data_IF_003165285694
#
_entry.id   IF_003165285694
#
_cell.length_a   1.000
_cell.length_b   1.000
_cell.length_c   1.000
_cell.angle_alpha   90.00
_cell.angle_beta   90.00
_cell.angle_gamma   90.00
#
_symmetry.space_group_name_H-M   'P 1'
#
loop_
_entity.id
_entity.type
_entity.pdbx_description
1 polymer ?
#
# COMPACT_ATOMS: atom_id res chain seq x y z
N UNK A 1 44.21 -1.99 16.82
CA UNK A 1 43.00 -2.43 17.45
C UNK A 1 42.31 -1.20 18.04
N UNK A 2 41.24 -0.99 17.54
CA UNK A 2 40.28 -0.06 17.94
C UNK A 2 39.15 -0.64 18.58
N UNK A 3 38.93 -0.16 20.61
CA UNK A 3 38.00 -0.57 21.11
C UNK A 3 36.59 0.04 20.25
N UNK A 4 35.45 -0.81 20.52
CA UNK A 4 34.39 -0.98 19.89
C UNK A 4 34.10 -0.17 21.41
N UNK A 5 33.13 0.56 21.46
CA UNK A 5 32.36 0.92 22.86
C UNK A 5 31.03 0.32 22.74
N UNK A 6 30.76 -0.72 23.42
CA UNK A 6 29.72 -1.54 23.88
C UNK A 6 28.46 -0.91 24.40
N UNK A 7 28.53 0.44 24.40
CA UNK A 7 27.69 1.18 25.22
C UNK A 7 26.30 2.21 24.55
N UNK A 8 26.86 2.53 23.25
CA UNK A 8 25.96 3.27 22.07
C UNK A 8 24.48 2.81 22.04
N UNK A 9 23.47 3.26 23.08
CA UNK A 9 22.07 2.96 23.01
C UNK A 9 21.69 3.48 21.42
N UNK A 10 21.23 3.07 20.50
CA UNK A 10 21.19 4.05 19.39
C UNK A 10 19.50 4.59 19.68
N UNK A 11 19.48 5.72 19.77
CA UNK A 11 18.52 6.62 20.56
C UNK A 11 17.90 6.56 18.94
N UNK A 12 16.68 5.89 18.98
CA UNK A 12 15.77 6.26 17.53
C UNK A 12 14.86 7.67 17.72
N UNK A 13 14.67 8.72 16.99
CA UNK A 13 13.78 9.74 16.99
C UNK A 13 12.20 9.17 16.50
N UNK A 14 12.13 8.56 16.07
CA UNK A 14 9.98 7.68 15.05
C UNK A 14 10.48 6.16 15.17
N UNK A 15 9.40 5.81 15.13
CA UNK A 15 9.24 4.29 15.04
C UNK A 15 7.94 4.36 14.06
N UNK A 16 7.83 3.70 12.93
CA UNK A 16 6.85 3.56 12.31
C UNK A 16 6.35 2.25 11.90
N UNK A 17 5.39 1.97 12.10
CA UNK A 17 4.27 0.84 12.29
C UNK A 17 3.43 0.74 11.03
N UNK A 18 3.62 -0.41 10.12
CA UNK A 18 2.59 -0.34 9.19
C UNK A 18 1.48 -0.76 10.08
N UNK A 19 -0.10 -0.57 9.35
CA UNK A 19 -0.67 -0.84 9.70
C UNK A 19 -1.80 -2.41 9.30
N UNK A 20 -1.67 -2.50 8.12
CA UNK A 20 -2.11 -4.11 8.00
C UNK A 20 -0.98 -4.99 8.21
N UNK A 21 -1.39 -6.17 9.38
CA UNK A 21 -0.30 -7.13 9.46
C UNK A 21 0.66 -7.00 10.39
N UNK A 22 0.81 -5.61 10.93
CA UNK A 22 1.24 -5.58 12.29
C UNK A 22 0.31 -4.55 13.31
N UNK A 23 -0.48 -3.95 12.68
CA UNK A 23 -1.56 -3.80 13.98
C UNK A 23 -2.50 -3.93 13.52
N UNK A 24 -3.21 -4.31 12.82
CA UNK A 24 -4.31 -5.04 12.64
C UNK A 24 -4.07 -6.28 12.12
N UNK A 25 -4.75 -7.75 12.89
CA UNK A 25 -4.72 -9.05 12.20
C UNK A 25 -5.59 -8.67 10.86
N UNK A 26 -5.16 -10.17 10.21
CA UNK A 26 -5.57 -10.31 8.28
C UNK A 26 -7.03 -10.61 8.13
N UNK A 27 -8.17 -10.49 9.12
CA UNK A 27 -9.02 -10.58 9.16
C UNK A 27 -9.67 -9.23 9.45
N UNK A 28 -9.54 -8.12 10.08
CA UNK A 28 -9.81 -6.76 10.42
C UNK A 28 -9.50 -5.65 8.83
N UNK A 29 -7.72 -6.29 8.48
CA UNK A 29 -7.65 -5.89 7.38
C UNK A 29 -8.13 -5.98 5.93
N UNK A 30 -8.92 -7.33 6.28
CA UNK A 30 -9.87 -7.84 5.04
C UNK A 30 -11.33 -7.01 5.05
N UNK A 31 -11.73 -7.04 6.23
CA UNK A 31 -13.37 -6.72 6.42
C UNK A 31 -12.75 -4.78 6.06
N UNK A 32 -11.51 -4.16 6.38
CA UNK A 32 -11.25 -2.90 6.07
C UNK A 32 -11.25 -2.67 4.41
N UNK A 33 -10.76 -4.07 3.67
CA UNK A 33 -10.38 -3.61 1.98
C UNK A 33 -12.01 -4.05 1.41
N UNK A 34 -13.08 -4.52 2.14
CA UNK A 34 -14.41 -4.69 1.84
C UNK A 34 -15.37 -3.67 2.08
N UNK A 35 -15.24 -3.04 2.89
CA UNK A 35 -16.05 -1.37 3.03
C UNK A 35 -15.37 -0.52 2.13
N UNK A 36 -13.94 -0.37 1.44
CA UNK A 36 -13.24 0.74 0.94
C UNK A 36 -14.23 -0.31 -0.72
N UNK A 37 -13.98 -1.19 -0.88
CA UNK A 37 -14.27 -1.31 -1.79
C UNK A 37 -16.16 -1.05 -2.15
N UNK A 38 -17.10 -1.68 -0.94
CA UNK A 38 -18.12 -1.53 -1.29
C UNK A 38 -18.28 0.07 -1.25
N UNK A 39 -17.47 1.26 -0.45
CA UNK A 39 -17.95 2.47 -1.20
C UNK A 39 -17.52 2.83 -2.49
N UNK A 40 -16.49 2.26 -3.39
CA UNK A 40 -16.03 2.45 -4.20
C UNK A 40 -17.42 2.27 -5.58
N UNK A 41 -17.82 0.95 -5.12
CA UNK A 41 -18.46 0.39 -5.85
C UNK A 41 -19.88 1.55 -6.18
N UNK A 42 -20.64 1.91 -4.78
CA UNK A 42 -21.41 2.70 -4.68
C UNK A 42 -20.93 3.92 -5.42
N UNK A 43 -19.77 4.50 -5.29
CA UNK A 43 -19.76 5.93 -5.75
C UNK A 43 -19.46 6.20 -7.34
N UNK A 44 -19.06 4.82 -7.77
CA UNK A 44 -18.89 5.16 -9.50
C UNK A 44 -19.87 3.86 -10.22
N UNK A 45 -21.11 3.54 -9.11
CA UNK A 45 -22.05 2.96 -9.54
C UNK A 45 -21.48 1.17 -10.58
N UNK A 46 -20.77 0.58 -9.55
CA UNK A 46 -20.02 -0.36 -10.48
C UNK A 46 -20.93 -1.24 -10.43
N UNK A 47 -20.91 -2.55 -11.86
CA UNK A 47 -21.48 -4.08 -11.43
C UNK A 47 -20.67 -4.75 -11.01
N UNK A 48 -20.06 -4.78 -9.82
CA UNK A 48 -19.00 -5.66 -9.42
C UNK A 48 -19.58 -6.13 -8.04
N UNK A 49 -19.44 -7.10 -7.74
CA UNK A 49 -19.12 -7.51 -6.56
C UNK A 49 -18.30 -7.02 -5.13
N UNK A 50 -18.47 -6.36 -3.84
CA UNK A 50 -16.81 -6.11 -3.04
C UNK A 50 -15.79 -6.89 -2.90
N UNK A 51 -16.19 -8.43 -3.02
CA UNK A 51 -15.07 -9.46 -2.72
C UNK A 51 -14.72 -9.77 -4.08
N UNK A 52 -14.85 -9.88 -5.30
CA UNK A 52 -14.36 -9.86 -6.65
C UNK A 52 -13.34 -8.61 -6.51
N UNK A 53 -13.71 -7.21 -6.24
CA UNK A 53 -12.98 -6.14 -6.17
C UNK A 53 -11.57 -6.17 -5.15
N UNK A 54 -12.15 -6.73 -4.00
CA UNK A 54 -10.89 -6.88 -3.03
C UNK A 54 -9.99 -8.13 -3.42
N UNK A 55 -10.24 -8.96 -3.97
CA UNK A 55 -9.46 -10.25 -4.88
C UNK A 55 -8.37 -9.35 -5.82
N UNK A 56 -9.22 -8.22 -7.17
CA UNK A 56 -8.25 -7.92 -7.71
C UNK A 56 -7.61 -6.72 -7.26
N UNK A 57 -7.80 -6.16 -6.45
CA UNK A 57 -6.98 -4.88 -5.11
C UNK A 57 -5.87 -5.69 -5.05
N UNK A 58 -5.85 -6.65 -3.70
CA UNK A 58 -4.88 -7.50 -3.51
C UNK A 58 -3.94 -8.03 -4.30
N UNK A 59 -4.30 -8.43 -5.88
CA UNK A 59 -3.25 -8.86 -7.28
C UNK A 59 -2.41 -7.96 -7.40
N UNK A 60 -3.02 -6.60 -7.29
CA UNK A 60 -2.16 -5.52 -7.27
C UNK A 60 -1.40 -4.92 -6.45
N UNK A 61 -1.61 -5.46 -5.54
CA UNK A 61 -1.31 -4.84 -3.92
C UNK A 61 0.14 -5.31 -3.39
N UNK A 62 0.20 -7.08 -3.17
CA UNK A 62 1.32 -7.91 -3.31
C UNK A 62 1.48 -8.55 -4.02
N UNK A 63 2.46 -7.43 -5.03
CA UNK A 63 3.85 -8.23 -5.88
C UNK A 63 4.68 -8.43 -5.09
N UNK A 64 6.11 -8.62 -5.78
CA UNK A 64 6.95 -9.26 -5.84
C UNK A 64 8.05 -8.03 -5.19
N UNK A 65 7.69 -6.84 -5.89
CA UNK A 65 8.24 -5.64 -5.83
C UNK A 65 7.56 -4.99 -4.62
N UNK A 66 6.74 -5.43 -4.05
CA UNK A 66 6.30 -4.33 -2.88
C UNK A 66 7.08 -5.00 -1.73
N UNK A 67 7.33 -6.30 -1.64
CA UNK A 67 8.62 -6.75 -0.50
C UNK A 67 9.90 -5.81 0.00
N UNK A 68 9.73 -4.99 0.55
CA UNK A 68 11.24 -5.01 1.23
C UNK A 68 12.17 -5.71 1.50
N UNK A 69 11.69 -6.97 1.48
CA UNK A 69 13.56 -7.99 1.65
C UNK A 69 14.27 -7.59 1.01
N UNK A 70 13.66 -7.19 -0.34
CA UNK A 70 14.64 -7.29 -2.09
C UNK A 70 16.27 -5.59 -1.74
N UNK A 71 15.72 -4.49 -0.75
CA UNK A 71 16.10 -3.27 -1.01
C UNK A 71 17.03 -3.14 0.16
N UNK A 72 18.14 -2.47 -0.10
CA UNK A 72 19.02 -2.06 0.60
C UNK A 72 18.74 -1.48 1.73
N UNK A 73 18.15 -1.22 2.84
CA UNK A 73 17.99 -0.48 4.25
C UNK A 73 18.01 0.84 4.39
N UNK A 74 18.98 1.33 3.03
CA UNK A 74 19.64 2.59 3.53
C UNK A 74 18.92 3.32 2.21
N UNK A 75 18.80 2.44 1.15
CA UNK A 75 17.73 3.43 -0.05
C UNK A 75 16.44 3.03 0.25
N UNK A 76 15.96 3.12 1.47
CA UNK A 76 14.46 3.31 1.50
C UNK A 76 13.68 4.77 1.67
N UNK A 77 13.98 4.68 -0.21
CA UNK A 77 12.45 5.42 -0.13
C UNK A 77 10.77 4.87 -0.43
N UNK A 78 10.00 5.32 -0.01
CA UNK A 78 8.39 4.95 0.17
C UNK A 78 7.86 5.30 -1.71
N UNK A 79 8.86 5.57 -3.27
CA UNK A 79 8.90 6.13 -3.70
C UNK A 79 8.58 4.89 -4.75
N UNK A 80 9.07 3.60 -5.13
CA UNK A 80 8.14 1.89 -5.40
C UNK A 80 7.51 1.87 -5.12
N UNK A 81 7.16 2.11 -3.55
CA UNK A 81 5.81 1.53 -2.95
C UNK A 81 4.65 2.78 -3.94
N UNK A 82 5.04 3.91 -3.73
CA UNK A 82 3.85 4.70 -4.18
C UNK A 82 3.76 4.93 -5.44
N UNK A 83 4.90 4.52 -6.52
CA UNK A 83 4.78 4.26 -7.90
C UNK A 83 3.82 2.72 -8.32
N UNK A 84 4.04 2.09 -7.39
CA UNK A 84 3.80 0.77 -7.39
C UNK A 84 1.92 0.83 -7.06
N UNK A 85 1.71 1.77 -6.23
CA UNK A 85 0.06 2.01 -5.64
C UNK A 85 -0.70 2.90 -6.69
N UNK A 86 0.21 3.95 -7.45
CA UNK A 86 -0.43 4.57 -8.37
C UNK A 86 -0.79 4.09 -9.99
N UNK A 87 0.11 2.69 -10.14
CA UNK A 87 -0.03 1.97 -11.09
C UNK A 87 -0.86 1.01 -10.67
N UNK A 88 -1.38 0.48 -9.50
CA UNK A 88 -2.05 -0.51 -9.44
C UNK A 88 -3.74 0.06 -9.61
N UNK A 89 -3.75 1.21 -9.00
CA UNK A 89 -4.65 2.25 -9.41
C UNK A 89 -5.19 2.71 -10.78
N UNK A 90 -4.17 2.86 -11.29
CA UNK A 90 -4.88 3.78 -13.14
C UNK A 90 -5.08 2.21 -13.64
N UNK A 91 -4.45 1.20 -13.27
CA UNK A 91 -4.81 -0.07 -14.52
C UNK A 91 -6.28 -0.83 -13.65
N UNK A 92 -6.61 -0.77 -12.45
CA UNK A 92 -7.65 -0.96 -12.20
C UNK A 92 -9.16 -0.05 -12.43
N UNK A 93 -8.93 1.07 -12.88
CA UNK A 93 -10.03 2.04 -13.60
C UNK A 93 -9.95 1.83 -14.98
N UNK A 94 -8.72 1.50 -15.69
CA UNK A 94 -8.63 1.44 -17.29
C UNK A 94 -9.42 0.09 -17.55
N UNK A 95 -9.58 -0.70 -16.41
CA UNK A 95 -10.03 -2.15 -16.61
C UNK A 95 -11.48 -2.01 -16.71
N UNK A 96 -12.12 -0.64 -16.40
CA UNK A 96 -13.26 -0.76 -16.06
C UNK A 96 -14.00 0.69 -16.91
N UNK A 97 -13.16 0.89 -18.45
CA UNK A 97 -12.93 1.63 -18.97
C UNK A 97 -13.40 3.32 -18.56
N UNK A 98 -12.59 3.41 -17.32
CA UNK A 98 -12.58 4.74 -16.90
C UNK A 98 -11.01 5.40 -16.92
N UNK A 99 -10.84 6.63 -16.69
CA UNK A 99 -9.79 7.10 -16.64
C UNK A 99 -9.84 7.78 -15.26
N UNK A 100 -8.10 7.88 -14.35
CA UNK A 100 -8.15 8.17 -13.32
C UNK A 100 -8.35 10.24 -13.87
N UNK A 101 -8.73 10.71 -12.43
CA UNK A 101 -8.62 12.24 -12.60
C UNK A 101 -7.00 12.63 -11.67
N UNK A 102 -6.81 13.89 -12.02
CA UNK A 102 -5.64 15.02 -11.28
C UNK A 102 -6.35 14.81 -9.77
N UNK A 103 -7.24 14.72 -9.05
CA UNK A 103 -7.85 14.88 -7.67
C UNK A 103 -7.65 13.63 -7.17
N UNK A 104 -8.04 12.50 -7.97
CA UNK A 104 -8.00 11.21 -7.60
C UNK A 104 -5.81 10.89 -7.66
N UNK A 105 -4.93 11.62 -7.87
CA UNK A 105 -3.85 11.01 -8.10
C UNK A 105 -3.29 11.33 -7.37
N UNK A 106 -3.94 12.77 -6.40
CA UNK A 106 -3.27 13.48 -5.75
C UNK A 106 -2.55 12.99 -4.23
N UNK A 107 -3.51 11.95 -4.03
CA UNK A 107 -2.79 10.96 -2.83
C UNK A 107 -1.36 10.87 -3.29
N UNK A 108 -0.58 10.20 -4.26
CA UNK A 108 0.04 9.82 -4.93
C UNK A 108 1.45 10.97 -5.00
N UNK A 109 1.32 12.19 -4.90
CA UNK A 109 1.65 13.49 -5.37
C UNK A 109 2.61 13.91 -3.83
N UNK A 110 3.85 14.44 -3.70
CA UNK A 110 4.43 14.46 -2.83
C UNK A 110 3.99 15.99 -2.84
#
# INVERSE_FOLDING_TARGET
MEKLNKNETKKYKAIFFDFGGTLMCTESDHVAHLHMMKEVIQKYNLSASPEDMVTKYNSFLFTKEMTLLDTDPKEKSFTPLRESTDRAFRGTLSQCNLESSNEDLRWFKK
#
